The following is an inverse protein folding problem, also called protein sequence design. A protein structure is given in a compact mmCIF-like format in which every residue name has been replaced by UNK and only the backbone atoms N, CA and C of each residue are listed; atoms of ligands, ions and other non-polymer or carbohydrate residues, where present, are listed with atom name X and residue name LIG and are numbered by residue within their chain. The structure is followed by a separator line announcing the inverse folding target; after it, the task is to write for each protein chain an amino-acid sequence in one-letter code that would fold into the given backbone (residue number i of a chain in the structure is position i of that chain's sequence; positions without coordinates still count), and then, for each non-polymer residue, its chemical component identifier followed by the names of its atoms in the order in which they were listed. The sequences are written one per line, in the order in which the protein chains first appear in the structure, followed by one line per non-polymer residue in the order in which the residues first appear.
data_IF_387429850702
#
_entry.id   IF_387429850702
#
_cell.length_a   1.000
_cell.length_b   1.000
_cell.length_c   1.000
_cell.angle_alpha   90.00
_cell.angle_beta   90.00
_cell.angle_gamma   90.00
#
_symmetry.space_group_name_H-M   'P 1'
#
loop_
_entity.id
_entity.type
_entity.pdbx_description
1 polymer ?
#
# COMPACT_ATOMS: atom_id res chain seq x y z
N UNK A 1 -53.24 6.82 -50.59
CA UNK A 1 -52.15 7.10 -50.33
C UNK A 1 -51.41 7.07 -48.93
N UNK A 2 -50.63 7.02 -48.31
CA UNK A 2 -50.35 6.93 -46.69
C UNK A 2 -49.31 8.39 -46.96
N UNK A 3 -49.45 9.27 -46.09
CA UNK A 3 -48.71 10.01 -46.25
C UNK A 3 -47.65 9.78 -44.87
N UNK A 4 -46.18 9.78 -45.33
CA UNK A 4 -45.22 9.43 -44.39
C UNK A 4 -44.97 10.73 -43.43
N UNK A 5 -45.13 11.35 -42.65
CA UNK A 5 -44.68 12.64 -42.19
C UNK A 5 -43.63 12.59 -41.45
N UNK A 6 -42.52 12.69 -42.13
CA UNK A 6 -40.88 12.59 -41.97
C UNK A 6 -40.46 13.34 -40.49
N UNK A 7 -40.71 13.17 -39.09
CA UNK A 7 -40.57 13.92 -38.27
C UNK A 7 -38.90 13.50 -38.40
N UNK A 8 -38.66 14.90 -37.94
CA UNK A 8 -36.77 15.05 -37.95
C UNK A 8 -36.87 14.94 -36.40
N UNK A 9 -36.51 13.86 -35.87
CA UNK A 9 -35.66 13.68 -35.12
C UNK A 9 -34.58 14.17 -34.58
N UNK A 10 -34.42 15.53 -33.53
CA UNK A 10 -33.40 16.04 -33.05
C UNK A 10 -32.42 14.93 -32.26
N UNK A 11 -31.54 14.44 -32.43
CA UNK A 11 -30.23 13.99 -32.03
C UNK A 11 -29.40 14.73 -30.83
N UNK A 12 -29.93 15.85 -30.90
CA UNK A 12 -29.02 16.86 -30.00
C UNK A 12 -29.43 16.10 -28.42
N UNK A 13 -30.46 15.62 -27.81
CA UNK A 13 -30.29 15.17 -26.64
C UNK A 13 -29.86 13.92 -26.27
N UNK A 14 -29.64 13.12 -27.30
CA UNK A 14 -28.61 12.12 -27.64
C UNK A 14 -27.50 11.62 -27.18
N UNK A 15 -26.58 12.70 -28.58
CA UNK A 15 -25.53 13.05 -28.27
C UNK A 15 -25.16 14.05 -26.72
N UNK A 16 -25.72 14.88 -25.96
CA UNK A 16 -25.91 15.65 -24.63
C UNK A 16 -25.90 14.42 -23.36
N UNK A 17 -26.41 13.32 -23.27
CA UNK A 17 -26.35 12.09 -22.62
C UNK A 17 -25.31 11.22 -23.18
N UNK A 18 -24.51 11.10 -24.48
CA UNK A 18 -23.62 10.40 -24.60
C UNK A 18 -22.50 11.34 -23.85
N UNK A 19 -21.89 12.87 -24.14
CA UNK A 19 -21.04 13.36 -23.56
C UNK A 19 -21.29 13.51 -22.00
N UNK A 20 -22.34 13.86 -21.59
CA UNK A 20 -22.26 13.16 -19.65
C UNK A 20 -22.05 11.88 -19.53
N UNK A 21 -22.33 11.14 -19.95
CA UNK A 21 -21.51 9.88 -19.69
C UNK A 21 -20.33 9.95 -19.63
N UNK A 22 -20.29 10.20 -21.43
CA UNK A 22 -18.29 9.82 -21.13
C UNK A 22 -17.83 10.86 -20.35
N UNK A 23 -17.91 11.77 -19.95
CA UNK A 23 -17.37 12.51 -18.90
C UNK A 23 -17.43 11.83 -17.94
N UNK A 24 -18.69 11.26 -16.91
CA UNK A 24 -18.29 10.62 -15.99
C UNK A 24 -17.36 9.27 -15.81
N UNK A 25 -17.00 8.66 -17.06
CA UNK A 25 -16.00 8.15 -16.86
C UNK A 25 -14.88 8.02 -16.93
N UNK A 26 -14.54 9.43 -17.23
CA UNK A 26 -13.04 9.87 -17.85
C UNK A 26 -12.95 10.25 -16.48
N UNK A 27 -13.01 9.45 -14.89
CA UNK A 27 -11.80 9.35 -13.95
C UNK A 27 -10.92 9.13 -14.48
N UNK A 28 -9.60 9.85 -14.94
CA UNK A 28 -7.99 9.74 -15.33
C UNK A 28 -7.77 8.81 -14.28
N UNK A 29 -7.41 7.56 -14.46
CA UNK A 29 -6.75 6.95 -12.69
C UNK A 29 -5.13 7.79 -13.50
N UNK A 30 -4.74 8.67 -12.91
CA UNK A 30 -3.62 9.43 -13.23
C UNK A 30 -2.44 8.17 -12.90
N UNK A 31 -1.50 7.42 -13.84
CA UNK A 31 -0.72 6.79 -13.85
C UNK A 31 0.21 7.54 -12.80
N UNK A 32 0.99 6.30 -11.83
CA UNK A 32 2.24 6.94 -10.87
C UNK A 32 3.57 7.86 -11.85
N UNK A 33 4.38 8.75 -12.02
CA UNK A 33 5.38 9.40 -12.81
C UNK A 33 6.44 9.77 -11.70
N UNK A 34 6.83 9.75 -12.46
CA UNK A 34 8.63 9.31 -11.60
C UNK A 34 8.97 10.99 -10.76
N UNK A 35 8.17 11.93 -10.94
CA UNK A 35 7.93 12.95 -10.27
C UNK A 35 7.15 12.36 -8.93
N UNK A 36 6.15 11.64 -8.99
CA UNK A 36 5.29 11.30 -7.40
C UNK A 36 6.67 10.31 -6.86
N UNK A 37 7.09 9.35 -7.47
CA UNK A 37 8.21 8.44 -6.62
C UNK A 37 8.94 9.35 -5.85
N UNK A 38 10.00 10.42 -6.76
CA UNK A 38 10.55 11.22 -5.89
C UNK A 38 9.79 11.99 -4.59
N UNK A 39 8.45 12.34 -4.93
CA UNK A 39 7.88 13.17 -3.77
C UNK A 39 7.62 12.04 -2.66
N UNK A 40 7.44 10.68 -2.99
CA UNK A 40 7.15 9.69 -2.13
C UNK A 40 8.66 9.30 -1.64
N UNK A 41 9.51 9.17 -2.01
CA UNK A 41 10.83 8.89 -1.56
C UNK A 41 11.62 9.77 -0.89
N UNK A 42 11.20 10.81 -1.09
CA UNK A 42 12.23 12.41 -0.73
C UNK A 42 11.32 13.12 0.56
N UNK A 43 9.80 12.10 1.48
CA UNK A 43 9.56 12.76 2.15
C UNK A 43 10.21 12.42 3.34
N UNK A 44 10.30 13.46 4.44
CA UNK A 44 10.49 13.29 5.88
C UNK A 44 10.31 12.02 6.16
N UNK A 45 11.84 10.69 7.22
CA UNK A 45 10.91 9.89 7.91
C UNK A 45 11.00 8.52 7.13
N UNK A 46 10.78 8.55 5.56
CA UNK A 46 11.09 7.64 4.85
C UNK A 46 12.63 7.01 4.47
N UNK A 47 12.88 5.99 4.56
CA UNK A 47 14.01 5.07 3.68
C UNK A 47 13.96 5.10 2.39
N UNK A 48 14.99 6.28 1.85
CA UNK A 48 14.57 6.63 0.53
C UNK A 48 15.27 5.83 0.01
N UNK A 49 16.60 5.26 0.14
CA UNK A 49 17.10 4.27 -0.38
C UNK A 49 16.16 2.50 -0.83
N UNK A 50 15.57 2.30 0.31
CA UNK A 50 14.56 0.98 0.05
C UNK A 50 13.22 1.07 -0.72
N UNK A 51 12.61 2.59 -0.52
CA UNK A 51 11.39 3.25 -1.61
C UNK A 51 11.86 3.56 -3.01
N UNK A 52 13.36 3.83 -3.22
CA UNK A 52 13.51 4.45 -4.98
C UNK A 52 13.84 2.57 -5.39
N UNK A 53 14.18 1.67 -4.43
CA UNK A 53 14.80 0.19 -4.81
C UNK A 53 12.89 -0.29 -5.04
N UNK A 54 11.87 -0.25 -4.59
CA UNK A 54 10.99 -0.87 -4.46
C UNK A 54 10.05 -0.25 -4.90
N UNK A 55 9.93 1.29 -5.91
CA UNK A 55 9.27 2.06 -6.61
C UNK A 55 10.07 1.89 -8.00
N UNK A 56 11.09 1.51 -7.74
CA UNK A 56 11.17 1.65 -9.01
C UNK A 56 10.42 1.52 -10.11
N UNK A 57 10.27 2.47 -11.60
CA UNK A 57 9.57 2.11 -12.54
C UNK A 57 9.94 1.07 -13.42
N UNK A 58 9.08 -0.44 -12.86
CA UNK A 58 9.50 -1.65 -14.16
C UNK A 58 7.81 -1.17 -15.27
N UNK A 59 8.12 -2.34 -16.11
CA UNK A 59 6.88 -2.19 -16.42
C UNK A 59 5.77 -2.72 -16.00
N UNK A 60 5.52 -3.15 -15.15
CA UNK A 60 4.78 -3.98 -14.13
C UNK A 60 4.25 -2.97 -13.46
N UNK A 61 5.20 -1.92 -13.01
CA UNK A 61 4.65 -0.98 -11.86
C UNK A 61 4.45 0.67 -12.61
N UNK A 62 4.69 1.00 -13.58
CA UNK A 62 4.81 2.06 -14.59
C UNK A 62 3.37 2.00 -15.33
N UNK A 63 1.97 1.25 -15.33
CA UNK A 63 0.93 1.61 -15.78
C UNK A 63 0.06 1.88 -14.25
N UNK A 64 1.04 1.55 -12.90
CA UNK A 64 -0.32 1.77 -12.02
C UNK A 64 -0.75 2.81 -11.81
N UNK A 65 -2.01 2.96 -11.16
CA UNK A 65 -2.63 4.52 -10.47
C UNK A 65 -2.18 3.99 -8.89
N UNK A 66 -2.18 5.07 -7.99
CA UNK A 66 -1.53 5.22 -6.58
C UNK A 66 -2.68 3.58 -5.86
N UNK A 67 -4.08 3.64 -6.29
CA UNK A 67 -4.19 1.96 -5.17
C UNK A 67 -4.02 0.95 -5.53
N UNK A 68 -3.73 1.53 -7.27
CA UNK A 68 -3.48 -0.45 -7.59
C UNK A 68 -1.78 -0.69 -7.04
N UNK A 69 -1.10 0.85 -7.05
CA UNK A 69 0.55 0.99 -6.45
C UNK A 69 0.35 0.30 -4.87
N UNK A 70 -0.32 0.79 -4.38
CA UNK A 70 -0.83 0.79 -2.84
C UNK A 70 -1.05 -0.89 -2.60
N UNK A 71 -2.08 -1.32 -3.65
CA UNK A 71 -2.31 -2.73 -3.57
C UNK A 71 -0.73 -3.30 -3.74
N UNK A 72 -0.06 -3.43 -4.95
CA UNK A 72 1.18 -4.15 -4.85
C UNK A 72 2.19 -3.50 -4.08
N UNK A 73 1.99 -3.25 -3.71
CA UNK A 73 3.51 -3.18 -2.42
C UNK A 73 2.67 -3.86 -1.22
N UNK A 74 1.10 -4.17 -1.07
CA UNK A 74 0.74 -4.87 0.05
C UNK A 74 1.01 -6.13 -0.45
N UNK A 75 0.73 -6.45 -1.69
CA UNK A 75 1.29 -8.12 -2.26
C UNK A 75 2.76 -8.07 -2.11
N UNK A 76 3.11 -7.30 -2.00
CA UNK A 76 5.11 -7.41 -2.06
C UNK A 76 5.39 -7.77 -0.43
N UNK A 77 4.89 -7.25 0.65
CA UNK A 77 4.92 -6.77 2.02
C UNK A 77 4.76 -7.95 2.55
N UNK A 78 2.63 -8.58 1.98
CA UNK A 78 2.77 -10.06 2.62
C UNK A 78 3.54 -10.90 2.04
N UNK A 79 4.05 -11.26 0.83
CA UNK A 79 5.11 -12.27 0.67
C UNK A 79 6.57 -12.24 1.85
N UNK A 80 6.82 -10.93 1.47
CA UNK A 80 8.02 -11.32 2.39
C UNK A 80 7.60 -11.44 4.34
N UNK A 81 6.44 -10.96 4.68
CA UNK A 81 5.92 -11.38 5.94
C UNK A 81 6.11 -13.22 5.90
N UNK A 82 4.90 -13.59 4.86
CA UNK A 82 4.70 -15.20 5.23
C UNK A 82 6.39 -15.94 4.55
N UNK A 83 7.12 -15.41 3.94
CA UNK A 83 8.47 -16.06 4.05
C UNK A 83 9.17 -15.94 5.00
N UNK A 84 9.12 -15.03 5.91
CA UNK A 84 9.60 -14.66 7.11
C UNK A 84 9.38 -15.49 8.39
N UNK A 85 8.03 -15.98 8.37
CA UNK A 85 7.64 -16.99 9.14
C UNK A 85 8.31 -18.90 9.26
N UNK A 86 8.25 -18.78 7.91
CA UNK A 86 9.36 -19.92 7.78
C UNK A 86 10.52 -20.07 8.33
N UNK A 87 11.32 -18.71 8.47
CA UNK A 87 12.94 -18.32 9.24
C UNK A 87 12.48 -18.34 10.11
N UNK A 88 11.43 -18.20 11.09
CA UNK A 88 11.08 -17.60 12.75
C UNK A 88 11.29 -19.35 13.24
N UNK A 89 10.54 -20.26 12.55
CA UNK A 89 10.94 -21.72 12.88
C UNK A 89 11.99 -22.48 12.67
N UNK A 90 13.21 -21.36 11.87
CA UNK A 90 14.50 -22.17 12.39
C UNK A 90 15.36 -21.58 13.02
N UNK A 91 14.79 -20.09 13.16
CA UNK A 91 15.49 -19.52 14.76
C UNK A 91 15.23 -20.10 16.01
N UNK A 92 13.91 -20.16 16.12
CA UNK A 92 12.96 -21.36 17.14
C UNK A 92 14.38 -22.37 18.11
N UNK A 93 14.55 -22.94 16.75
CA UNK A 93 15.85 -24.39 17.17
C UNK A 93 16.99 -23.76 17.42
N UNK A 94 17.54 -22.43 17.21
CA UNK A 94 19.14 -22.08 17.74
C UNK A 94 19.00 -20.57 18.46
N UNK A 95 18.04 -20.44 19.59
CA UNK A 95 17.78 -19.25 20.64
C UNK A 95 18.05 -19.80 21.74
N UNK A 96 18.26 -19.34 22.00
CA UNK A 96 18.05 -18.91 24.05
C UNK A 96 16.58 -18.49 24.50
N UNK A 97 16.75 -17.66 23.96
CA UNK A 97 15.74 -16.77 24.07
C UNK A 97 14.11 -16.94 23.13
N UNK A 98 13.59 -18.19 23.24
CA UNK A 98 12.12 -18.55 22.39
C UNK A 98 10.96 -17.44 22.74
N UNK A 99 11.16 -17.00 23.67
CA UNK A 99 9.76 -15.99 23.93
C UNK A 99 9.72 -14.72 23.17
N UNK A 100 11.04 -14.57 22.80
CA UNK A 100 10.91 -12.94 21.97
C UNK A 100 11.05 -13.53 20.12
N UNK A 101 11.20 -15.08 19.85
CA UNK A 101 11.00 -15.53 18.63
C UNK A 101 9.39 -16.09 18.77
N UNK A 102 8.97 -16.37 19.33
CA UNK A 102 7.19 -16.75 19.45
C UNK A 102 6.65 -15.24 19.45
N UNK A 103 6.85 -14.22 20.35
CA UNK A 103 6.76 -12.81 20.11
C UNK A 103 5.96 -12.26 18.71
N UNK A 104 7.57 -12.18 18.27
CA UNK A 104 7.64 -12.02 16.59
C UNK A 104 6.85 -12.87 15.69
N UNK A 105 6.72 -14.54 16.25
CA UNK A 105 5.83 -15.04 14.74
C UNK A 105 4.28 -14.69 15.25
N UNK A 106 3.84 -14.49 16.46
CA UNK A 106 2.85 -14.07 17.15
C UNK A 106 2.32 -12.76 16.30
N UNK A 107 2.91 -11.64 16.66
CA UNK A 107 3.26 -10.24 15.66
C UNK A 107 3.07 -10.26 13.79
N UNK A 108 4.00 -11.51 13.29
CA UNK A 108 3.49 -11.77 12.05
C UNK A 108 2.55 -12.58 11.12
N UNK A 109 2.18 -13.15 12.04
CA UNK A 109 1.01 -13.93 12.05
C UNK A 109 -0.44 -12.64 12.23
N UNK A 110 -0.65 -12.50 13.03
CA UNK A 110 -1.41 -11.46 13.19
C UNK A 110 -1.73 -10.09 11.70
N UNK A 111 -0.66 -9.50 11.75
CA UNK A 111 -0.43 -8.95 10.03
C UNK A 111 -1.10 -9.88 9.13
N UNK A 112 -0.94 -11.38 8.91
CA UNK A 112 -1.46 -11.91 7.86
C UNK A 112 -2.75 -12.62 8.10
N UNK A 113 -3.24 -12.43 9.27
CA UNK A 113 -4.75 -12.38 9.50
C UNK A 113 -5.37 -11.13 9.30
N UNK A 114 -5.01 -10.19 9.18
CA UNK A 114 -5.65 -8.64 8.87
C UNK A 114 -5.57 -8.89 7.27
N UNK A 115 -4.90 -9.36 6.63
CA UNK A 115 -4.42 -9.05 5.03
C UNK A 115 -5.58 -8.48 4.53
N UNK A 116 -6.67 -9.79 4.28
CA UNK A 116 -7.64 -9.40 4.10
C UNK A 116 -8.53 -8.20 3.96
N UNK A 117 -8.85 -7.72 5.38
CA UNK A 117 -9.09 -6.63 5.98
C UNK A 117 -8.69 -5.60 5.44
N UNK A 118 -7.38 -5.70 5.46
CA UNK A 118 -6.74 -4.61 4.77
C UNK A 118 -6.93 -3.83 3.39
N UNK A 119 -6.70 -5.38 2.50
CA UNK A 119 -7.32 -5.16 1.37
C UNK A 119 -8.18 -5.10 0.85
N UNK A 120 -9.67 -5.82 1.79
CA UNK A 120 -10.48 -4.93 1.27
C UNK A 120 -10.82 -3.08 1.54
N UNK A 121 -10.67 -3.22 3.22
CA UNK A 121 -10.40 -1.46 3.35
C UNK A 121 -10.00 -0.58 1.86
N UNK A 122 -8.66 -1.20 1.68
CA UNK A 122 -8.20 -0.19 0.33
C UNK A 122 -9.36 0.12 -1.14
N UNK A 123 -10.16 -1.31 -1.48
CA UNK A 123 -11.12 -1.96 -2.15
C UNK A 123 -12.28 -0.89 -2.23
N UNK A 124 -12.65 -0.76 -0.93
CA UNK A 124 -14.23 -0.07 -0.18
C UNK A 124 -13.66 1.27 0.10
N UNK A 125 -12.86 1.93 -0.37
CA UNK A 125 -12.05 3.09 0.38
C UNK A 125 -12.41 3.74 1.16
N UNK A 126 -12.66 2.34 2.15
CA UNK A 126 -12.44 2.84 4.12
C UNK A 126 -10.66 2.56 4.09
N UNK A 127 -10.55 4.57 3.89
CA UNK A 127 -8.99 5.03 4.04
C UNK A 127 -8.90 4.47 5.64
N UNK A 128 -9.35 4.66 6.56
CA UNK A 128 -9.41 4.87 7.99
C UNK A 128 -8.85 3.69 8.59
N UNK A 129 -9.80 2.72 8.02
CA UNK A 129 -9.36 1.10 8.70
C UNK A 129 -8.41 0.92 7.65
N UNK A 130 -7.71 1.07 6.07
CA UNK A 130 -6.45 0.84 6.09
C UNK A 130 -5.61 1.07 6.21
N UNK A 131 -5.79 2.46 6.83
CA UNK A 131 -4.52 3.42 7.64
C UNK A 131 -4.15 2.61 9.21
N UNK A 132 -5.21 2.28 9.63
CA UNK A 132 -5.16 1.74 10.77
C UNK A 132 -4.33 0.11 10.81
N UNK A 133 -4.80 -0.53 9.76
CA UNK A 133 -4.02 -2.17 9.48
C UNK A 133 -2.80 -2.09 8.88
N UNK A 134 -2.48 -0.48 7.67
CA UNK A 134 -1.12 -0.44 7.64
C UNK A 134 0.02 0.18 8.90
N UNK A 135 -0.70 0.84 9.60
CA UNK A 135 0.10 1.64 10.72
C UNK A 135 0.32 0.25 12.02
N UNK A 136 -0.82 -0.62 11.98
CA UNK A 136 0.06 -1.95 12.82
C UNK A 136 0.58 -2.53 12.19
N UNK A 137 0.72 -2.53 10.73
CA UNK A 137 1.40 -3.51 10.37
C UNK A 137 2.95 -2.67 10.40
N UNK A 138 3.67 -1.82 11.01
CA UNK A 138 4.73 -0.87 10.69
C UNK A 138 5.00 -0.98 12.19
N UNK A 139 3.95 -1.25 13.27
CA UNK A 139 4.78 -0.70 14.71
C UNK A 139 4.52 -2.60 15.50
N UNK A 140 4.03 -3.65 14.36
CA UNK A 140 4.19 -4.55 14.91
C UNK A 140 5.48 -5.01 14.44
N UNK A 141 6.37 -4.58 13.24
CA UNK A 141 6.90 -4.94 12.83
C UNK A 141 8.46 -4.11 13.35
N UNK A 142 8.44 -3.31 13.62
CA UNK A 142 8.95 -2.48 14.72
C UNK A 142 9.63 -2.86 16.29
N UNK A 143 8.11 -3.38 17.24
CA UNK A 143 8.23 -4.32 17.88
C UNK A 143 8.94 -5.37 18.21
N UNK A 144 8.67 -6.50 16.56
CA UNK A 144 9.65 -7.28 16.60
C UNK A 144 11.00 -7.05 16.62
N UNK A 145 11.34 -6.09 15.45
CA UNK A 145 12.77 -5.97 15.19
C UNK A 145 13.57 -5.66 16.45
N UNK A 146 13.20 -4.48 17.55
CA UNK A 146 13.21 -4.34 19.03
C UNK A 146 13.41 -5.88 19.58
N UNK A 147 12.55 -6.32 20.16
CA UNK A 147 12.78 -7.83 20.47
C UNK A 147 13.74 -8.93 20.18
N UNK A 148 13.72 -8.85 18.65
CA UNK A 148 14.99 -9.58 18.09
C UNK A 148 16.46 -9.60 18.32
N UNK A 149 16.74 -7.53 18.44
CA UNK A 149 18.06 -7.30 18.68
C UNK A 149 18.04 -7.89 20.08
N UNK A 150 17.41 -8.41 21.08
CA UNK A 150 17.98 -8.72 22.36
C UNK A 150 18.18 -10.63 22.26
N UNK A 151 17.96 -10.70 21.34
CA UNK A 151 17.98 -12.31 21.27
C UNK A 151 19.16 -12.70 20.99
N UNK A 152 19.91 -14.02 21.54
CA UNK A 152 21.26 -14.14 21.54
C UNK A 152 21.36 -15.59 20.77
N UNK A 153 21.87 -16.11 19.74
CA UNK A 153 22.85 -15.10 18.85
C UNK A 153 21.55 -13.79 18.08
N UNK A 154 22.15 -12.55 18.08
CA UNK A 154 21.58 -11.73 17.12
C UNK A 154 20.86 -12.13 15.91
N UNK A 155 19.71 -12.04 16.04
CA UNK A 155 18.94 -12.74 14.89
C UNK A 155 18.74 -11.28 13.57
N UNK A 156 19.90 -10.96 12.90
CA UNK A 156 19.72 -9.85 12.49
C UNK A 156 19.37 -10.01 10.72
N UNK A 157 19.19 -10.98 10.32
CA UNK A 157 18.71 -11.11 8.99
C UNK A 157 17.01 -11.09 8.99
N UNK A 158 16.42 -11.29 10.02
CA UNK A 158 14.75 -11.03 10.94
C UNK A 158 14.74 -9.78 11.12
N UNK A 159 15.38 -9.20 12.00
CA UNK A 159 15.95 -7.44 12.21
C UNK A 159 15.60 -6.87 10.78
N UNK A 160 16.64 -6.66 10.07
CA UNK A 160 16.27 -6.55 8.75
C UNK A 160 15.10 -6.35 8.39
N UNK A 161 14.75 -7.85 7.88
CA UNK A 161 13.09 -8.18 6.81
C UNK A 161 12.20 -7.02 7.76
N UNK A 162 12.20 -7.06 9.36
CA UNK A 162 11.25 -6.83 10.03
C UNK A 162 10.66 -5.24 9.86
N UNK A 163 12.23 -4.27 9.89
CA UNK A 163 12.62 -3.13 9.45
C UNK A 163 12.52 -2.56 7.80
N UNK A 164 12.37 -3.43 6.79
CA UNK A 164 12.22 -3.58 5.62
C UNK A 164 10.54 -3.11 5.43
N UNK A 165 9.86 -4.00 6.04
CA UNK A 165 8.63 -4.25 6.15
C UNK A 165 7.91 -3.28 6.77
N UNK A 166 8.81 -2.87 7.99
CA UNK A 166 7.95 -1.02 8.81
C UNK A 166 8.32 -0.11 7.63
N UNK A 167 9.19 0.19 6.81
CA UNK A 167 9.68 1.03 5.75
C UNK A 167 8.22 1.04 4.76
N UNK A 168 8.16 -0.18 4.14
CA UNK A 168 7.36 -0.32 3.26
C UNK A 168 5.95 -0.30 3.88
N UNK A 169 5.22 0.09 5.29
CA UNK A 169 3.89 0.04 5.67
C UNK A 169 4.39 1.78 5.55
N UNK A 170 5.16 2.59 5.68
CA UNK A 170 5.42 4.08 5.75
C UNK A 170 4.92 4.28 4.25
N UNK A 171 5.84 4.00 3.14
CA UNK A 171 5.89 4.59 1.76
C UNK A 171 4.31 4.55 1.77
N UNK A 172 3.62 3.06 1.91
CA UNK A 172 2.17 2.85 1.80
C UNK A 172 1.40 3.93 2.24
N UNK A 173 1.38 4.23 3.22
CA UNK A 173 1.09 5.53 4.22
C UNK A 173 1.23 7.00 3.62
N UNK A 174 2.13 7.25 2.86
CA UNK A 174 2.64 8.21 2.11
C UNK A 174 1.55 7.84 1.02
N UNK A 175 1.51 6.84 0.48
CA UNK A 175 0.44 6.93 -0.85
C UNK A 175 -0.82 7.72 -0.20
N UNK A 176 -1.16 6.66 0.81
CA UNK A 176 -2.40 6.46 1.23
C UNK A 176 -2.83 8.44 1.30
N UNK A 177 -1.87 9.13 2.28
CA UNK A 177 -2.38 10.10 2.58
C UNK A 177 -1.88 11.78 1.61
N UNK A 178 -0.90 11.30 1.14
CA UNK A 178 -0.94 11.98 0.06
C UNK A 178 -1.30 12.25 -1.50
N UNK A 179 -1.64 11.03 -1.88
CA UNK A 179 -2.12 11.40 -2.94
C UNK A 179 -3.77 10.11 -3.06
N UNK A 180 -4.04 9.39 -2.56
CA UNK A 180 -5.63 8.71 -2.24
C UNK A 180 -6.52 9.56 -1.43
N UNK A 181 -6.13 9.51 -0.49
CA UNK A 181 -7.27 10.26 0.37
C UNK A 181 -7.32 11.98 0.37
N UNK A 182 -9.00 12.04 0.65
CA UNK A 182 -9.50 13.38 0.71
C UNK A 182 -10.09 14.00 1.33
N UNK A 183 -9.96 14.80 2.11
CA UNK A 183 -8.63 16.16 1.71
C UNK A 183 -7.13 15.70 2.48
N UNK A 184 -6.45 16.28 1.21
CA UNK A 184 -5.13 15.48 1.67
C UNK A 184 -4.52 16.09 3.03
N UNK A 185 -4.63 15.86 4.28
CA UNK A 185 -4.72 16.51 5.44
C UNK A 185 -2.77 16.45 5.87
N UNK A 186 -2.14 15.50 5.43
CA UNK A 186 -0.96 15.23 6.02
C UNK A 186 0.43 15.55 5.28
N UNK A 187 0.01 16.39 3.90
CA UNK A 187 0.53 16.23 3.21
C UNK A 187 1.06 17.54 2.47
N UNK A 188 -0.06 18.56 3.28
CA UNK A 188 0.48 20.53 2.57
C UNK A 188 2.22 20.31 3.16
N UNK A 189 3.06 20.85 2.56
CA UNK A 189 4.47 21.30 2.79
C UNK A 189 4.72 22.36 3.67
N UNK A 190 3.49 23.22 4.08
CA UNK A 190 3.31 23.93 4.61
C UNK A 190 3.20 24.10 6.40
N UNK A 191 2.39 22.59 6.56
CA UNK A 191 2.64 21.94 8.18
C UNK A 191 3.59 21.45 9.23
N UNK A 192 4.65 21.58 8.45
CA UNK A 192 6.02 21.24 9.37
C UNK A 192 7.01 22.08 8.87
#
# INVERSE_FOLDING_TARGET
MVAYDKKNFSLAPIVVLIFLVVSSYARFNMMVTKDDIKRICTKKDINSVLCFEILKLTPETAPLDFSCLAKYLLDYQYRNISDALEQFKLAERNTTNLQAIKLCEELYGNVLYDKNKTLSALADKDYDMFNMYTGATGTEMHTCSDELSKVKPIQQVLITRSLAIEDISDIILVILECFIREPKLKCRPDLF
#
